data_IF_315599874759
#
_entry.id   IF_315599874759
#
_cell.length_a   1.000
_cell.length_b   1.000
_cell.length_c   1.000
_cell.angle_alpha   90.00
_cell.angle_beta   90.00
_cell.angle_gamma   90.00
#
_symmetry.space_group_name_H-M   'P 1'
#
loop_
_entity.id
_entity.type
_entity.pdbx_description
1 polymer ?
#
# COMPACT_ATOMS: atom_id res chain seq x y z
N UNK A 1 7.24 5.30 -10.86
CA UNK A 1 8.28 3.84 -10.06
C UNK A 1 6.53 3.13 -10.23
N UNK A 2 7.36 1.58 -10.08
CA UNK A 2 5.69 0.72 -9.81
C UNK A 2 4.90 1.08 -9.08
N UNK A 3 3.77 0.97 -9.70
CA UNK A 3 2.27 1.58 -8.83
C UNK A 3 1.88 0.84 -7.02
N UNK A 4 2.42 -0.57 -7.12
CA UNK A 4 2.13 -1.12 -5.68
C UNK A 4 3.50 -0.28 -4.50
N UNK A 5 4.84 0.29 -5.37
CA UNK A 5 5.73 0.47 -4.55
C UNK A 5 5.72 2.07 -3.89
N UNK A 6 4.66 2.59 -5.09
CA UNK A 6 4.23 3.73 -4.67
C UNK A 6 3.17 4.32 -3.57
N UNK A 7 2.24 3.74 -3.70
CA UNK A 7 1.60 3.27 -3.12
C UNK A 7 1.65 2.86 -1.10
N UNK A 8 2.47 1.72 -1.04
CA UNK A 8 3.33 2.01 0.06
C UNK A 8 4.14 2.24 0.56
N UNK A 9 5.06 3.00 -0.42
CA UNK A 9 5.58 4.07 -0.31
C UNK A 9 4.54 5.61 0.60
N UNK A 10 4.13 5.61 -0.11
CA UNK A 10 2.48 6.92 0.47
C UNK A 10 1.92 6.60 2.09
N UNK A 11 2.09 5.27 1.97
CA UNK A 11 1.61 4.48 3.10
C UNK A 11 2.20 4.86 4.56
N UNK A 12 3.88 4.25 4.23
CA UNK A 12 4.66 4.24 4.77
C UNK A 12 4.76 6.00 5.61
N UNK A 13 5.09 7.13 4.49
CA UNK A 13 4.96 8.35 5.05
C UNK A 13 4.01 8.85 5.83
N UNK A 14 2.29 8.30 5.21
CA UNK A 14 1.44 9.10 6.35
C UNK A 14 1.26 7.90 7.96
N UNK A 15 2.30 6.84 8.32
CA UNK A 15 2.60 6.24 8.88
C UNK A 15 3.71 7.07 9.84
N UNK A 16 4.48 7.49 9.18
CA UNK A 16 5.62 8.52 9.91
C UNK A 16 5.09 9.48 10.24
N UNK A 17 4.69 9.66 9.45
CA UNK A 17 3.82 11.74 10.00
C UNK A 17 3.32 11.82 10.89
N UNK A 18 2.01 10.53 11.31
CA UNK A 18 1.93 10.27 12.72
C UNK A 18 2.27 9.63 13.89
N UNK A 19 3.16 9.26 13.71
CA UNK A 19 3.65 7.88 15.00
C UNK A 19 3.44 6.70 14.73
N UNK A 20 2.55 6.29 13.73
CA UNK A 20 2.01 5.43 13.97
C UNK A 20 2.43 4.01 13.59
N UNK A 21 2.03 2.84 14.28
CA UNK A 21 3.02 1.47 14.45
C UNK A 21 2.16 0.80 13.47
N UNK A 22 2.60 -0.73 13.30
CA UNK A 22 1.96 -1.58 12.09
C UNK A 22 0.76 -2.52 12.72
N UNK A 23 0.40 -2.36 14.31
CA UNK A 23 -0.49 -2.57 15.34
C UNK A 23 -1.81 -1.72 14.93
N UNK A 24 -1.61 -0.20 15.00
CA UNK A 24 -2.77 1.10 14.90
C UNK A 24 -3.01 0.93 13.51
N UNK A 25 -2.32 0.27 12.33
CA UNK A 25 -2.91 0.19 11.03
C UNK A 25 -3.87 -1.25 10.70
N UNK A 26 -3.12 -2.02 11.85
CA UNK A 26 -3.66 -3.37 11.98
C UNK A 26 -5.28 -3.39 12.53
N UNK A 27 -5.48 -1.95 13.41
CA UNK A 27 -6.81 -2.10 14.36
C UNK A 27 -7.98 -1.59 13.22
N UNK A 28 -7.19 -0.57 12.74
CA UNK A 28 -7.95 0.55 11.33
C UNK A 28 -8.43 -1.13 10.40
N UNK A 29 -7.99 -1.50 9.97
CA UNK A 29 -8.20 -2.46 8.93
C UNK A 29 -8.93 -4.37 9.60
N UNK A 30 -9.46 -3.87 10.67
CA UNK A 30 -9.60 -5.00 11.30
C UNK A 30 -8.99 -6.63 10.61
N UNK A 31 -7.32 -6.69 10.52
CA UNK A 31 -6.63 -8.03 10.01
C UNK A 31 -5.44 -7.98 11.33
N UNK A 32 -4.83 -8.69 10.84
CA UNK A 32 -3.94 -9.21 12.21
C UNK A 32 -2.22 -8.23 11.65
N UNK A 33 -1.60 -7.92 12.53
CA UNK A 33 -0.34 -7.56 11.71
C UNK A 33 0.64 -7.80 11.42
N UNK A 34 0.62 -8.85 11.38
CA UNK A 34 1.39 -9.59 10.42
C UNK A 34 0.95 -9.36 8.69
N UNK A 35 -0.36 -9.19 8.45
CA UNK A 35 -1.14 -9.00 7.23
C UNK A 35 -0.24 -7.27 6.66
N UNK A 36 -0.81 -6.47 7.94
CA UNK A 36 0.50 -5.40 7.61
C UNK A 36 1.77 -5.40 7.04
N UNK A 37 2.16 -6.08 7.83
CA UNK A 37 3.72 -6.10 7.33
C UNK A 37 3.48 -6.77 6.09
N UNK A 38 3.31 -8.01 5.51
CA UNK A 38 3.68 -7.89 4.41
C UNK A 38 3.06 -7.08 3.26
N UNK A 39 2.12 -6.13 3.51
CA UNK A 39 1.72 -5.44 2.65
C UNK A 39 2.93 -4.26 2.75
N UNK A 40 3.50 -3.85 3.76
CA UNK A 40 4.60 -2.44 4.31
C UNK A 40 6.11 -3.14 3.66
N UNK A 41 5.81 -4.60 3.25
CA UNK A 41 7.13 -5.07 2.40
C UNK A 41 6.89 -5.49 1.23
N UNK A 42 5.72 -5.25 0.70
CA UNK A 42 5.57 -5.60 -0.68
C UNK A 42 4.53 -6.88 -1.23
N UNK A 43 4.87 -8.11 0.05
CA UNK A 43 4.45 -9.17 -0.38
C UNK A 43 3.18 -9.49 -0.88
N UNK A 44 2.41 -8.29 -0.22
CA UNK A 44 0.99 -8.66 -0.83
C UNK A 44 0.40 -6.75 -0.85
N UNK A 45 -0.39 -6.64 -2.21
CA UNK A 45 -0.78 -5.25 -2.41
C UNK A 45 -1.76 -4.52 -1.35
N UNK A 46 -1.70 -3.50 -1.97
CA UNK A 46 -2.87 -2.49 -1.16
C UNK A 46 -4.21 -2.63 -1.85
N UNK A 47 -5.41 -3.46 -0.94
CA UNK A 47 -6.51 -3.00 -1.77
C UNK A 47 -7.46 -1.52 -1.96
N UNK A 48 -7.79 -1.07 -2.42
CA UNK A 48 -8.71 -0.16 -2.50
C UNK A 48 -9.44 0.48 -1.71
N UNK A 49 -9.93 -0.96 -1.24
CA UNK A 49 -10.99 -0.69 -0.08
C UNK A 49 -9.75 -0.63 1.40
N UNK A 50 -9.26 -0.90 1.40
CA UNK A 50 -8.32 -0.70 1.72
C UNK A 50 -7.53 0.84 2.63
N UNK A 51 -6.90 1.19 1.16
CA UNK A 51 -6.77 2.88 1.15
C UNK A 51 -7.72 3.58 1.53
N UNK A 52 -8.77 3.30 1.40
CA UNK A 52 -10.23 3.98 1.48
C UNK A 52 -10.64 4.05 3.36
N UNK A 53 -10.41 2.90 3.72
CA UNK A 53 -10.05 2.79 5.20
C UNK A 53 -9.37 3.73 5.89
N UNK A 54 -8.04 4.01 5.51
CA UNK A 54 -6.97 4.62 6.20
C UNK A 54 -7.08 5.85 5.65
N UNK A 55 -7.48 6.10 4.60
CA UNK A 55 -7.66 7.51 4.10
C UNK A 55 -8.61 8.34 5.10
N UNK A 56 -9.42 7.53 5.34
CA UNK A 56 -10.72 7.44 6.23
C UNK A 56 -11.04 7.96 7.57
N UNK A 57 -9.64 6.86 8.00
CA UNK A 57 -9.28 6.96 9.45
C UNK A 57 -8.55 8.35 9.70
N UNK A 58 -7.46 8.69 8.80
CA UNK A 58 -6.28 9.22 9.03
C UNK A 58 -6.46 10.91 8.47
N UNK A 59 -7.97 11.16 8.08
CA UNK A 59 -8.82 12.45 7.50
C UNK A 59 -7.51 13.23 6.43
N UNK A 60 -7.16 12.58 5.55
CA UNK A 60 -6.66 12.79 4.50
C UNK A 60 -7.53 12.22 2.68
N UNK A 61 -7.84 12.92 1.81
CA UNK A 61 -8.01 12.55 1.06
C UNK A 61 -7.19 10.90 0.28
N UNK A 62 -7.85 10.43 -0.29
CA UNK A 62 -7.72 9.27 -1.06
C UNK A 62 -6.58 9.56 -2.22
N UNK A 63 -6.40 10.61 -2.43
CA UNK A 63 -5.37 10.70 -3.55
C UNK A 63 -3.93 11.17 -3.07
N UNK A 64 -3.90 11.59 -1.73
CA UNK A 64 -2.46 11.76 -0.96
C UNK A 64 -2.07 9.91 -1.00
N UNK A 65 -2.68 9.14 -0.92
CA UNK A 65 -1.85 8.07 -0.81
C UNK A 65 -1.33 7.34 -2.51
N UNK A 66 -2.29 7.89 -3.21
CA UNK A 66 -1.99 7.24 -5.16
C UNK A 66 -1.58 8.28 -5.26
N UNK A 67 -0.86 9.09 -4.85
CA UNK A 67 0.21 10.52 -5.38
C UNK A 67 1.40 9.75 -6.25
N UNK A 68 1.57 10.30 -7.51
CA UNK A 68 2.80 9.78 -8.03
C UNK A 68 2.74 8.08 -8.79
N UNK A 69 1.28 7.47 -8.27
CA UNK A 69 1.32 5.98 -8.99
C UNK A 69 0.64 6.21 -10.43
N UNK A 70 0.36 7.00 -10.76
CA UNK A 70 -0.46 7.44 -12.18
C UNK A 70 0.51 7.33 -13.28
N UNK A 71 1.85 7.09 -13.52
CA UNK A 71 2.69 7.04 -14.09
C UNK A 71 2.55 5.52 -15.58
N UNK A 72 2.13 4.56 -14.64
CA UNK A 72 2.04 3.38 -15.28
C UNK A 72 1.01 2.45 -14.39
N UNK A 73 -0.17 2.46 -14.37
CA UNK A 73 -1.25 2.42 -13.73
C UNK A 73 -1.49 0.50 -14.30
N UNK A 74 -1.05 0.10 -15.12
CA UNK A 74 -1.32 -1.18 -16.16
C UNK A 74 -0.29 -2.13 -15.76
N UNK A 75 0.89 -1.16 -15.36
CA UNK A 75 2.41 -2.20 -15.24
C UNK A 75 2.19 -3.54 -14.06
N UNK A 76 2.63 -4.87 -14.46
CA UNK A 76 2.34 -5.72 -14.11
C UNK A 76 3.00 -6.03 -12.63
N UNK A 77 2.10 -6.12 -11.82
CA UNK A 77 2.76 -6.27 -10.13
C UNK A 77 3.82 -7.63 -10.22
N UNK A 78 4.61 -6.95 -9.76
CA UNK A 78 6.02 -7.71 -9.41
C UNK A 78 7.10 -7.91 -10.68
N UNK A 79 8.48 -7.97 -10.94
CA UNK A 79 8.85 -8.32 -11.55
C UNK A 79 8.43 -9.47 -12.48
N UNK A 80 8.15 -9.24 -13.70
CA UNK A 80 7.92 -10.08 -14.72
C UNK A 80 8.82 -11.30 -14.67
N UNK A 81 7.81 -12.23 -13.97
CA UNK A 81 8.80 -13.93 -13.92
C UNK A 81 8.79 -14.16 -15.32
N UNK A 82 9.98 -13.97 -15.73
CA UNK A 82 10.47 -14.82 -16.99
C UNK A 82 9.80 -15.98 -17.78
N UNK A 83 8.62 -16.02 -18.20
CA UNK A 83 8.05 -17.04 -18.73
C UNK A 83 9.27 -17.67 -19.53
N UNK A 84 9.75 -18.42 -18.84
CA UNK A 84 10.68 -19.61 -19.48
C UNK A 84 9.76 -20.06 -20.66
N UNK A 85 10.15 -19.94 -22.07
CA UNK A 85 9.64 -20.59 -23.10
C UNK A 85 10.14 -22.01 -23.19
N UNK A 86 8.91 -23.06 -23.14
CA UNK A 86 9.60 -24.30 -22.99
C UNK A 86 9.70 -24.52 -24.41
#
# INVERSE_FOLDING_TARGET
>A
MRYSKQVRANVMAEMGRRELRQLDVAEILEISQNNISKRLHGAVDWKLGELLKLAKAWDIPLATLLDGAEEDPFAPNGDAKAVKAS
#
